data_IF_452512621019
#
_entry.id   IF_452512621019
#
_cell.length_a   1.000
_cell.length_b   1.000
_cell.length_c   1.000
_cell.angle_alpha   90.00
_cell.angle_beta   90.00
_cell.angle_gamma   90.00
#
_symmetry.space_group_name_H-M   'P 1'
#
loop_
_entity.id
_entity.type
_entity.pdbx_description
1 polymer ?
#
# COMPACT_ATOMS: atom_id res chain seq x y z
N UNK A 1 4.13 -4.22 -0.90
CA UNK A 1 2.66 -4.34 -1.27
C UNK A 1 1.95 -4.89 -1.03
N UNK A 2 1.22 -4.86 -0.02
CA UNK A 2 0.31 -5.87 0.54
C UNK A 2 -0.71 -6.30 0.52
N UNK A 3 -1.69 -4.78 0.25
CA UNK A 3 -2.94 -4.47 -0.24
C UNK A 3 -2.91 -3.46 -0.82
N UNK A 4 -4.06 -3.01 -1.81
CA UNK A 4 -4.32 -2.37 -2.67
C UNK A 4 -5.82 -1.85 -3.33
N UNK A 5 -6.27 -1.17 -3.61
CA UNK A 5 -7.50 -0.80 -4.78
C UNK A 5 -7.64 -0.08 -5.26
N UNK A 6 -8.54 0.12 -6.30
CA UNK A 6 -8.75 1.09 -7.64
C UNK A 6 -10.06 1.33 -7.73
N UNK A 7 -10.19 2.61 -8.03
CA UNK A 7 -11.95 3.33 -7.90
C UNK A 7 -12.23 4.28 -8.74
N UNK A 8 -12.73 4.94 -9.39
CA UNK A 8 -12.97 5.91 -10.22
C UNK A 8 -13.06 6.92 -9.71
N UNK A 9 -13.28 7.22 -7.58
CA UNK A 9 -13.44 7.70 -7.23
C UNK A 9 -12.73 7.96 -6.15
N UNK A 10 -11.92 9.12 -5.78
CA UNK A 10 -11.43 9.21 -4.49
C UNK A 10 -12.13 9.36 -3.29
N UNK A 11 -12.51 8.08 -2.69
CA UNK A 11 -12.91 7.99 -1.17
C UNK A 11 -13.12 7.42 0.16
N UNK A 12 -13.32 7.54 0.81
CA UNK A 12 -13.08 6.87 2.11
C UNK A 12 -13.23 5.16 1.86
N UNK A 13 -14.14 4.70 0.87
CA UNK A 13 -14.66 3.14 0.46
C UNK A 13 -13.21 2.62 0.20
N UNK A 14 -12.70 3.67 -0.84
CA UNK A 14 -11.36 3.30 -1.78
C UNK A 14 -10.38 2.82 -0.87
N UNK A 15 -9.88 3.88 0.49
CA UNK A 15 -8.75 3.24 1.25
C UNK A 15 -9.02 2.21 2.51
N UNK A 16 -10.58 1.99 2.60
CA UNK A 16 -11.41 0.93 3.37
C UNK A 16 -10.50 -0.06 2.79
N UNK A 17 -10.98 -0.22 1.19
CA UNK A 17 -10.79 -1.71 0.58
C UNK A 17 -9.07 -2.03 0.58
N UNK A 18 -8.48 -1.00 0.05
CA UNK A 18 -7.04 -1.48 0.49
C UNK A 18 -6.38 -1.67 1.75
N UNK A 19 -7.29 -0.80 2.62
CA UNK A 19 -6.61 -1.77 4.28
C UNK A 19 -7.14 -2.98 4.50
N UNK A 20 -8.30 -3.23 4.24
CA UNK A 20 -8.97 -4.73 4.15
C UNK A 20 -8.15 -5.71 3.46
N UNK A 21 -7.50 -5.47 2.18
CA UNK A 21 -6.47 -6.44 1.82
C UNK A 21 -5.58 -6.65 2.14
N UNK A 22 -4.62 -5.69 2.79
CA UNK A 22 -3.79 -5.81 3.59
C UNK A 22 -3.85 -6.38 4.32
N UNK A 23 -4.88 -6.37 5.87
CA UNK A 23 -5.21 -7.44 6.48
C UNK A 23 -5.76 -8.68 6.14
N UNK A 24 -6.47 -9.01 5.03
CA UNK A 24 -6.38 -10.22 4.91
C UNK A 24 -5.35 -10.72 4.81
N UNK A 25 -4.43 -10.15 4.04
CA UNK A 25 -3.05 -10.63 3.07
C UNK A 25 -1.91 -11.05 4.88
N UNK A 26 -2.00 -10.05 5.72
CA UNK A 26 -0.92 -9.64 6.90
C UNK A 26 -1.88 -9.76 8.18
N UNK A 27 -2.10 -10.52 8.88
CA UNK A 27 -2.51 -10.09 10.68
C UNK A 27 -1.13 -9.45 10.69
N UNK A 28 -1.40 -8.16 11.04
CA UNK A 28 -0.58 -7.13 12.38
C UNK A 28 -0.27 -7.10 13.73
N UNK A 29 0.37 -7.55 14.11
CA UNK A 29 0.33 -7.73 15.89
C UNK A 29 -0.21 -6.45 16.44
N UNK A 30 -0.93 -6.01 17.57
CA UNK A 30 -1.24 -5.56 18.13
C UNK A 30 -0.44 -4.52 18.53
N UNK A 31 -0.65 -3.27 18.20
CA UNK A 31 -0.10 -1.53 18.47
C UNK A 31 1.04 -1.30 16.89
N UNK A 32 0.52 -2.38 15.67
CA UNK A 32 1.10 -1.83 14.58
C UNK A 32 0.90 -0.67 14.38
N UNK A 33 1.91 0.12 13.86
CA UNK A 33 1.23 1.47 13.44
C UNK A 33 0.92 1.97 12.29
N UNK A 34 -0.37 2.45 11.78
CA UNK A 34 -0.60 2.63 10.34
C UNK A 34 -0.37 4.23 10.04
N UNK A 35 0.27 4.45 9.08
CA UNK A 35 1.24 5.53 8.52
C UNK A 35 0.26 6.26 7.35
N UNK A 36 -0.31 7.49 7.75
CA UNK A 36 -1.07 8.17 6.69
C UNK A 36 -0.74 9.62 6.56
N UNK A 37 -1.07 9.88 5.53
CA UNK A 37 -1.11 11.32 5.28
C UNK A 37 -2.14 12.20 5.88
N UNK A 38 -2.60 13.52 5.98
CA UNK A 38 -3.86 14.24 6.65
C UNK A 38 -4.93 14.26 5.61
N UNK A 39 -5.04 12.99 4.54
CA UNK A 39 -6.24 13.02 3.63
C UNK A 39 -6.98 12.46 4.51
N UNK A 40 -8.33 13.51 4.40
CA UNK A 40 -9.91 13.24 4.97
C UNK A 40 -10.34 11.51 4.43
N UNK A 41 -10.36 11.31 3.45
CA UNK A 41 -9.82 9.64 3.91
C UNK A 41 -9.73 8.75 5.10
N UNK A 42 -8.72 9.19 5.31
CA UNK A 42 -7.98 8.33 6.84
C UNK A 42 -8.50 8.90 7.84
N UNK A 43 -9.04 10.15 7.87
CA UNK A 43 -9.55 10.86 9.38
C UNK A 43 -11.28 10.29 9.87
N UNK A 44 -11.78 9.55 8.36
CA UNK A 44 -13.33 8.99 9.17
C UNK A 44 -13.57 8.06 9.58
N UNK A 45 -14.45 7.98 10.69
CA UNK A 45 -14.49 7.41 11.42
C UNK A 45 -14.71 5.87 11.46
N UNK A 46 -15.08 5.56 10.03
CA UNK A 46 -15.26 3.68 9.66
C UNK A 46 -13.83 3.89 9.36
N UNK A 47 -12.63 4.41 8.92
CA UNK A 47 -11.71 3.78 8.79
C UNK A 47 -10.66 3.78 10.31
N UNK A 48 -11.15 4.15 10.84
CA UNK A 48 -10.41 4.62 12.65
C UNK A 48 -11.22 3.44 13.06
N UNK A 49 -12.04 2.83 13.13
CA UNK A 49 -12.99 1.92 13.64
C UNK A 49 -12.35 0.56 13.03
N UNK A 50 -11.79 0.32 11.70
CA UNK A 50 -11.18 -0.64 11.08
C UNK A 50 -9.97 -1.08 12.28
N UNK A 51 -9.14 0.30 12.02
CA UNK A 51 -7.99 -0.02 13.02
C UNK A 51 -7.89 -0.03 14.02
N UNK A 52 -8.59 0.26 15.33
CA UNK A 52 -9.15 -0.23 16.71
C UNK A 52 -9.54 -1.60 16.93
N UNK A 53 -10.14 -2.08 15.62
CA UNK A 53 -10.86 -3.54 15.54
C UNK A 53 -9.56 -4.36 15.37
N UNK A 54 -8.32 -3.94 15.00
CA UNK A 54 -6.92 -4.78 14.53
C UNK A 54 -5.95 -4.29 15.54
N UNK A 55 -6.52 -3.21 16.47
CA UNK A 55 -5.25 -3.03 17.41
C UNK A 55 -4.27 -2.29 16.90
N UNK A 56 -4.61 -1.80 15.95
CA UNK A 56 -3.21 -1.36 14.84
C UNK A 56 -3.75 0.64 15.57
N UNK A 57 -2.52 1.18 15.62
CA UNK A 57 -2.55 2.75 15.95
C UNK A 57 -2.47 3.40 14.88
N UNK A 58 -3.07 4.75 14.24
CA UNK A 58 -3.02 5.72 13.47
C UNK A 58 -1.48 5.99 13.39
N UNK A 59 -0.90 6.61 13.04
CA UNK A 59 0.11 8.05 12.57
C UNK A 59 -0.04 8.56 11.13
N UNK A 60 -0.31 9.79 11.40
CA UNK A 60 -0.44 10.67 9.98
C UNK A 60 0.76 11.82 9.84
N UNK A 61 1.13 12.14 8.84
CA UNK A 61 2.53 12.76 8.51
C UNK A 61 2.06 13.65 9.11
N UNK A 62 2.98 14.88 9.90
CA UNK A 62 3.25 16.81 9.99
C UNK A 62 2.30 17.17 9.18
N UNK A 63 1.32 18.53 9.12
CA UNK A 63 1.22 19.28 8.24
C UNK A 63 2.09 20.21 7.56
N UNK A 64 2.43 19.72 5.97
CA UNK A 64 3.21 19.92 5.35
C UNK A 64 4.56 19.27 4.91
N UNK A 65 4.62 17.63 5.84
CA UNK A 65 5.59 16.97 6.05
C UNK A 65 5.43 16.23 4.72
N UNK A 66 6.41 16.47 3.42
CA UNK A 66 6.14 15.74 2.17
C UNK A 66 6.79 14.26 2.45
N UNK A 67 8.42 14.23 2.97
CA UNK A 67 8.97 13.15 3.55
C UNK A 67 8.43 12.22 4.17
N UNK A 68 7.45 12.68 5.16
CA UNK A 68 6.71 11.48 6.14
C UNK A 68 5.98 10.50 4.90
N UNK A 69 5.79 10.66 3.82
CA UNK A 69 5.05 9.78 2.86
C UNK A 69 5.76 9.36 1.39
N UNK A 70 6.80 9.81 1.19
CA UNK A 70 8.16 9.28 0.66
C UNK A 70 8.20 8.09 0.16
N UNK A 71 7.77 6.75 0.88
CA UNK A 71 7.56 5.47 0.51
C UNK A 71 6.94 5.63 -0.07
N UNK A 72 5.54 5.52 -0.35
CA UNK A 72 4.68 5.19 -1.03
C UNK A 72 4.71 6.33 -2.57
N UNK A 73 4.91 7.61 -2.08
CA UNK A 73 5.40 8.26 -3.75
C UNK A 73 6.27 7.56 -3.95
N UNK A 74 7.70 7.30 -3.64
CA UNK A 74 8.67 6.32 -4.61
C UNK A 74 7.69 5.13 -5.01
N UNK A 75 6.65 4.41 -4.25
CA UNK A 75 6.16 3.34 -5.28
C UNK A 75 5.50 3.63 -6.29
N UNK A 76 4.54 4.60 -6.34
CA UNK A 76 3.58 5.31 -7.58
C UNK A 76 4.91 6.00 -8.61
N UNK A 77 5.94 6.93 -8.50
CA UNK A 77 6.59 6.99 -9.37
C UNK A 77 7.76 5.80 -10.20
N UNK A 78 7.63 4.54 -9.24
CA UNK A 78 8.26 3.55 -9.85
C UNK A 78 7.04 2.53 -10.69
N UNK A 79 6.03 2.72 -10.21
CA UNK A 79 4.72 1.96 -10.76
C UNK A 79 4.62 2.77 -12.18
N UNK A 80 4.62 3.94 -12.30
CA UNK A 80 4.26 5.10 -13.50
C UNK A 80 5.18 4.44 -14.53
N UNK A 81 6.33 4.89 -13.96
CA UNK A 81 7.21 4.71 -14.83
C UNK A 81 7.89 3.52 -15.33
N UNK A 82 7.78 2.54 -14.83
CA UNK A 82 7.91 1.17 -15.25
C UNK A 82 6.77 0.72 -16.10
N UNK A 83 5.10 0.93 -15.79
CA UNK A 83 3.86 0.75 -16.51
C UNK A 83 4.48 1.79 -18.09
N UNK A 84 4.84 2.74 -17.86
CA UNK A 84 5.10 3.91 -19.18
C UNK A 84 3.55 4.47 -19.55
N UNK A 85 3.12 4.63 -18.61
CA UNK A 85 2.22 5.82 -18.70
C UNK A 85 1.27 5.15 -19.96
N UNK A 86 0.44 3.82 -19.74
CA UNK A 86 -0.40 3.50 -20.87
C UNK A 86 -2.12 3.88 -20.73
N UNK A 87 -2.43 3.89 -22.22
CA UNK A 87 -4.03 4.27 -21.90
C UNK A 87 -4.62 3.26 -22.47
N UNK A 88 -5.07 2.31 -21.27
CA UNK A 88 -5.66 1.54 -21.09
C UNK A 88 -7.19 1.68 -21.94
N UNK A 89 -7.57 0.30 -22.39
CA UNK A 89 -8.84 -0.11 -22.73
C UNK A 89 -10.33 0.09 -22.67
N UNK A 90 -9.94 -0.48 -21.10
CA UNK A 90 -11.07 -0.93 -20.12
C UNK A 90 -10.19 -0.45 -18.55
N UNK A 91 -11.26 -0.43 -17.90
CA UNK A 91 -10.74 -0.64 -16.40
C UNK A 91 -10.41 -2.20 -16.23
N UNK A 92 -11.51 -2.99 -16.74
CA UNK A 92 -10.84 -4.56 -16.15
C UNK A 92 -9.00 -5.10 -16.91
N UNK A 93 -8.70 -4.70 -18.16
CA UNK A 93 -7.43 -4.25 -18.97
C UNK A 93 -6.08 -3.66 -18.03
N UNK A 94 -6.73 -2.09 -17.21
CA UNK A 94 -6.00 -2.07 -16.19
C UNK A 94 -5.72 -2.73 -15.16
N UNK A 95 -6.66 -3.04 -14.43
CA UNK A 95 -6.75 -4.15 -12.96
C UNK A 95 -5.60 -4.84 -13.24
N UNK A 96 -5.75 -5.83 -14.54
CA UNK A 96 -5.20 -6.53 -15.02
C UNK A 96 -3.84 -6.63 -14.64
N UNK A 97 -3.31 -5.69 -15.74
CA UNK A 97 -2.19 -5.18 -15.71
C UNK A 97 -1.40 -4.55 -14.10
N UNK A 98 -2.15 -3.69 -13.68
CA UNK A 98 -1.84 -2.86 -12.57
C UNK A 98 -1.43 -4.43 -11.38
N UNK A 99 -2.45 -5.49 -11.49
CA UNK A 99 -2.21 -6.78 -10.47
C UNK A 99 -1.35 -7.56 -10.98
N UNK A 100 -0.52 -7.58 -12.42
CA UNK A 100 0.58 -8.12 -12.26
C UNK A 100 1.66 -7.60 -12.12
N UNK A 101 1.84 -6.62 -12.72
CA UNK A 101 2.59 -5.44 -12.07
C UNK A 101 2.97 -5.57 -10.08
N UNK A 102 2.07 -5.40 -9.66
CA UNK A 102 1.95 -5.64 -8.00
C UNK A 102 2.66 -6.67 -7.49
N UNK A 103 1.88 -7.36 -7.68
CA UNK A 103 1.63 -8.82 -7.36
C UNK A 103 2.82 -10.30 -7.55
N UNK A 104 3.04 -10.16 -9.57
CA UNK A 104 3.79 -10.79 -9.81
C UNK A 104 4.99 -10.23 -9.64
N UNK A 105 5.26 -9.17 -10.12
CA UNK A 105 6.54 -8.33 -10.51
C UNK A 105 7.49 -7.88 -9.49
N UNK A 106 6.29 -6.63 -8.93
CA UNK A 106 6.88 -5.84 -7.66
C UNK A 106 7.17 -6.24 -6.44
N UNK A 107 6.31 -7.33 -6.27
CA UNK A 107 6.64 -7.96 -4.66
C UNK A 107 7.44 -9.12 -4.84
N UNK A 108 7.95 -10.13 -6.06
CA UNK A 108 8.50 -11.24 -5.93
C UNK A 108 9.49 -11.28 -6.84
N UNK A 109 9.68 -9.98 -8.11
CA UNK A 109 10.61 -10.08 -8.84
C UNK A 109 11.39 -8.62 -8.68
N UNK A 110 11.21 -7.95 -8.85
CA UNK A 110 11.79 -6.22 -8.66
C UNK A 110 12.69 -6.19 -7.53
N UNK A 111 13.98 -5.72 -7.87
CA UNK A 111 14.58 -5.56 -6.75
C UNK A 111 14.82 -4.24 -6.29
N UNK A 112 14.87 -4.47 -4.95
CA UNK A 112 14.99 -2.50 -4.32
C UNK A 112 16.35 -2.44 -3.59
N UNK A 113 17.38 -1.60 -3.98
CA UNK A 113 18.57 -1.04 -3.51
C UNK A 113 18.40 -0.79 -2.35
N UNK A 114 17.55 -0.25 -1.83
CA UNK A 114 17.36 -0.49 -0.09
C UNK A 114 17.08 -1.43 0.18
N UNK A 115 16.75 -2.90 -0.08
CA UNK A 115 16.61 -4.22 0.64
C UNK A 115 17.77 -5.01 0.56
N UNK A 116 18.51 -4.32 -0.19
CA UNK A 116 20.20 -5.48 -0.57
C UNK A 116 19.42 -5.98 -1.70
N UNK A 117 19.08 -5.15 -2.66
CA UNK A 117 18.63 -6.14 -4.13
C UNK A 117 17.92 -7.03 -4.47
N UNK A 118 17.17 -7.25 -2.79
CA UNK A 118 16.05 -8.42 -2.83
C UNK A 118 14.93 -7.76 -3.44
N UNK A 119 13.54 -8.43 -4.05
CA UNK A 119 12.28 -7.92 -4.15
C UNK A 119 11.90 -8.00 -2.75
N UNK A 120 10.98 -7.48 -2.54
CA UNK A 120 10.04 -6.71 -1.20
C UNK A 120 9.50 -8.68 -0.54
N UNK A 121 9.09 -9.35 -1.13
CA UNK A 121 8.89 -11.01 -0.64
C UNK A 121 10.12 -11.54 -0.27
N UNK A 122 11.08 -11.69 -0.72
CA UNK A 122 12.28 -11.88 -0.57
C UNK A 122 12.56 -11.49 0.63
N UNK A 123 12.92 -10.25 0.80
CA UNK A 123 13.22 -9.19 1.67
C UNK A 123 12.36 -10.05 3.17
N UNK A 124 11.00 -9.98 3.16
CA UNK A 124 10.14 -10.37 4.42
C UNK A 124 10.87 -11.69 4.48
N UNK A 125 10.44 -12.74 3.58
CA UNK A 125 11.01 -13.77 4.20
C UNK A 125 12.67 -14.14 5.04
N UNK A 126 13.00 -12.77 4.75
CA UNK A 126 14.60 -12.66 5.83
C UNK A 126 13.95 -12.76 7.18
N UNK A 127 12.72 -11.53 7.75
CA UNK A 127 12.33 -11.21 9.22
C UNK A 127 12.20 -12.05 9.58
N UNK A 128 12.42 -11.85 10.90
CA UNK A 128 11.92 -13.21 11.92
C UNK A 128 10.43 -13.20 11.99
N UNK A 129 10.01 -14.60 11.98
CA UNK A 129 8.32 -14.18 12.25
C UNK A 129 7.54 -13.60 13.75
N UNK A 130 7.26 -12.61 13.21
CA UNK A 130 6.54 -11.45 13.95
C UNK A 130 5.14 -12.13 14.96
N UNK A 131 5.36 -13.57 15.48
CA UNK A 131 4.03 -14.03 15.80
C UNK A 131 3.41 -13.35 16.94
#
# INVERSE_FOLDING_TARGET
MIGWSMSTTITRTLVIDALKAALQNRRPPTGTLFHSDRGSQYASTDFGDILDAYGMMPSMSGKGECWDNAVVESFFGSMKSELGDPVWESRVIARAAIFDYIEIFYNRVRRHSTLGYLSPEQFESTLPNAA
#
